data_IF_036135052736
#
_entry.id   IF_036135052736
#
_cell.length_a   1.000
_cell.length_b   1.000
_cell.length_c   1.000
_cell.angle_alpha   90.00
_cell.angle_beta   90.00
_cell.angle_gamma   90.00
#
_symmetry.space_group_name_H-M   'P 1'
#
loop_
_entity.id
_entity.type
_entity.pdbx_description
1 polymer ?
#
# COMPACT_ATOMS: atom_id res chain seq x y z
N UNK A 1 17.94 21.75 13.19
CA UNK A 1 17.10 20.50 13.46
C UNK A 1 16.85 19.92 14.47
N UNK A 2 16.07 20.16 15.24
CA UNK A 2 15.77 19.04 16.37
C UNK A 2 14.25 19.56 17.39
N UNK A 3 13.38 19.55 16.79
CA UNK A 3 11.85 19.07 17.13
C UNK A 3 11.98 17.85 17.60
N UNK A 4 12.16 17.38 18.84
CA UNK A 4 11.85 15.79 18.98
C UNK A 4 10.65 15.57 18.58
N UNK A 5 9.97 16.55 19.21
CA UNK A 5 8.25 16.27 18.40
C UNK A 5 8.24 15.67 16.88
N UNK A 6 8.96 16.03 16.38
CA UNK A 6 8.70 15.85 14.92
C UNK A 6 9.66 14.20 14.30
N UNK A 7 10.61 14.08 15.05
CA UNK A 7 11.40 13.03 15.01
C UNK A 7 10.44 12.02 15.61
N UNK A 8 10.18 11.82 16.44
CA UNK A 8 8.73 10.98 17.43
C UNK A 8 7.64 10.95 16.41
N UNK A 9 6.86 12.12 15.40
CA UNK A 9 5.75 12.06 14.62
C UNK A 9 6.84 11.01 13.60
N UNK A 10 7.74 11.49 13.34
CA UNK A 10 8.37 10.18 12.02
C UNK A 10 8.63 8.73 12.65
N UNK A 11 9.01 8.85 13.50
CA UNK A 11 9.02 7.42 13.94
C UNK A 11 7.70 6.89 14.56
N UNK A 12 7.22 7.33 15.01
CA UNK A 12 5.46 6.60 14.60
C UNK A 12 5.18 6.48 13.45
N UNK A 13 5.24 7.01 12.35
CA UNK A 13 4.62 6.86 11.09
C UNK A 13 5.11 5.68 10.08
N UNK A 14 6.59 6.07 10.65
CA UNK A 14 7.57 4.63 9.63
C UNK A 14 6.86 3.52 10.50
N UNK A 15 6.65 3.25 12.26
CA UNK A 15 5.98 2.04 12.39
C UNK A 15 4.46 2.23 12.34
N UNK A 16 4.27 2.31 12.18
CA UNK A 16 2.34 2.67 11.41
C UNK A 16 2.46 2.11 10.33
N UNK A 17 3.04 2.37 9.68
CA UNK A 17 3.55 1.89 8.00
C UNK A 17 3.65 0.61 7.81
N UNK A 18 4.87 0.30 8.36
CA UNK A 18 5.30 -1.41 8.71
C UNK A 18 4.19 -2.24 9.29
N UNK A 19 3.84 -1.56 10.52
CA UNK A 19 3.15 -2.56 10.79
C UNK A 19 1.73 -2.67 10.11
N UNK A 20 0.88 -1.68 8.86
CA UNK A 20 -0.05 -1.74 7.90
C UNK A 20 0.00 -2.87 7.38
N UNK A 21 1.28 -2.73 6.67
CA UNK A 21 1.65 -3.72 5.16
C UNK A 21 1.94 -5.12 5.54
N UNK A 22 2.47 -5.11 6.77
CA UNK A 22 2.93 -6.36 7.13
C UNK A 22 1.30 -7.59 7.34
N UNK A 23 0.70 -6.44 8.73
CA UNK A 23 -0.37 -6.91 8.82
C UNK A 23 -1.42 -7.23 7.90
N UNK A 24 -1.95 -6.49 7.41
CA UNK A 24 -3.09 -5.89 6.57
C UNK A 24 -2.89 -6.72 5.34
N UNK A 25 -1.78 -6.47 4.51
CA UNK A 25 -1.50 -6.84 3.02
C UNK A 25 -1.26 -8.31 3.72
N UNK A 26 0.00 -8.28 4.41
CA UNK A 26 0.53 -9.85 4.15
C UNK A 26 -0.41 -10.98 4.97
N UNK A 27 -0.88 -10.89 5.75
CA UNK A 27 -1.50 -11.86 6.91
C UNK A 27 -3.02 -11.90 6.55
N UNK A 28 -3.53 -10.64 6.48
CA UNK A 28 -5.25 -10.43 6.28
C UNK A 28 -5.58 -10.52 4.61
N UNK A 29 -4.98 -9.78 3.94
CA UNK A 29 -5.95 -9.44 2.70
C UNK A 29 -4.95 -10.60 1.84
N UNK A 30 -3.83 -11.17 1.89
CA UNK A 30 -3.27 -12.48 1.22
C UNK A 30 -4.22 -13.41 1.66
N UNK A 31 -4.43 -14.06 2.50
CA UNK A 31 -5.52 -15.11 3.33
C UNK A 31 -6.66 -14.74 2.51
N UNK A 32 -7.08 -13.54 2.81
CA UNK A 32 -8.72 -13.20 2.15
C UNK A 32 -8.53 -13.53 0.48
N UNK A 33 -7.77 -13.53 -0.30
CA UNK A 33 -7.89 -13.18 -1.54
C UNK A 33 -7.25 -15.06 -1.86
N UNK A 34 -6.50 -15.36 -1.43
CA UNK A 34 -6.53 -16.96 -1.99
C UNK A 34 -7.87 -17.51 -1.46
N UNK A 35 -8.38 -17.33 -0.12
CA UNK A 35 -9.31 -18.37 -0.07
C UNK A 35 -10.89 -18.22 -0.18
N UNK A 36 -11.16 -16.61 -0.43
CA UNK A 36 -12.42 -16.28 -0.84
C UNK A 36 -12.65 -15.51 -2.34
N UNK A 37 -11.62 -14.83 -3.09
CA UNK A 37 -11.51 -14.32 -4.19
C UNK A 37 -10.83 -15.01 -5.56
N UNK A 38 -9.71 -16.39 -5.41
CA UNK A 38 -9.08 -16.79 -6.41
C UNK A 38 -10.34 -18.01 -6.69
N UNK A 39 -10.16 -18.33 -7.80
CA UNK A 39 -10.16 -20.04 -7.98
C UNK A 39 -9.45 -20.82 -7.73
N UNK A 40 -9.92 -21.88 -7.06
CA UNK A 40 -9.07 -23.11 -6.56
C UNK A 40 -8.40 -23.55 -7.52
N UNK A 41 -7.09 -23.53 -6.47
CA UNK A 41 -5.58 -23.66 -7.39
C UNK A 41 -4.80 -22.51 -7.69
N UNK A 42 -5.82 -22.14 -8.02
CA UNK A 42 -4.90 -20.57 -8.40
C UNK A 42 -4.42 -19.22 -7.62
N UNK A 43 -4.93 -18.87 -6.73
CA UNK A 43 -5.04 -17.76 -5.58
C UNK A 43 -3.57 -17.22 -5.43
N UNK A 44 -2.38 -18.32 -5.03
CA UNK A 44 -0.91 -18.06 -4.74
C UNK A 44 -0.05 -17.38 -6.02
N UNK A 45 -0.58 -17.78 -7.34
CA UNK A 45 -0.32 -17.37 -8.67
C UNK A 45 -0.59 -15.89 -8.63
N UNK A 46 -1.77 -15.98 -8.70
CA UNK A 46 -2.78 -14.67 -8.95
C UNK A 46 -2.42 -13.92 -7.44
N UNK A 47 -1.93 -13.49 -6.56
CA UNK A 47 -1.52 -12.79 -5.54
C UNK A 47 -0.31 -12.91 -5.87
N UNK A 48 1.04 -13.49 -6.32
CA UNK A 48 2.51 -13.47 -6.38
C UNK A 48 2.09 -12.31 -8.04
N UNK A 49 1.37 -12.40 -9.54
CA UNK A 49 1.45 -11.74 -10.23
C UNK A 49 0.68 -9.84 -9.51
N UNK A 50 -0.40 -10.48 -8.88
CA UNK A 50 -0.93 -8.93 -8.63
C UNK A 50 0.41 -8.04 -7.77
N UNK A 51 1.21 -8.40 -6.32
CA UNK A 51 2.81 -8.35 -5.93
C UNK A 51 3.82 -7.84 -7.05
N UNK A 52 3.82 -8.36 -8.11
CA UNK A 52 4.52 -8.20 -9.13
C UNK A 52 4.52 -7.09 -9.95
N UNK A 53 2.99 -6.92 -10.54
CA UNK A 53 2.56 -5.52 -10.81
C UNK A 53 2.78 -4.82 -9.96
N UNK A 54 2.24 -4.39 -8.59
CA UNK A 54 2.37 -3.45 -8.00
C UNK A 54 3.91 -2.59 -7.82
N UNK A 55 4.74 -3.98 -7.48
CA UNK A 55 6.29 -3.52 -7.95
C UNK A 55 6.63 -2.70 -9.02
N UNK A 56 6.24 -3.24 -10.18
CA UNK A 56 6.35 -3.06 -11.34
C UNK A 56 5.92 -0.85 -11.40
N UNK A 57 4.65 -1.05 -11.31
CA UNK A 57 4.20 0.32 -10.94
C UNK A 57 5.10 1.21 -9.83
N UNK A 58 5.65 0.67 -8.41
CA UNK A 58 6.53 1.60 -7.66
C UNK A 58 8.03 1.43 -8.40
N UNK A 59 8.49 0.94 -8.97
CA UNK A 59 9.45 1.16 -10.00
C UNK A 59 9.82 2.03 -10.99
N UNK A 60 8.97 2.61 -11.31
CA UNK A 60 8.45 3.79 -12.26
C UNK A 60 8.00 4.81 -11.76
N UNK A 61 7.18 4.76 -10.77
CA UNK A 61 6.61 6.09 -9.79
C UNK A 61 7.66 6.65 -8.81
N UNK A 62 8.44 5.42 -8.34
CA UNK A 62 9.37 6.23 -7.21
C UNK A 62 10.51 7.41 -8.01
N UNK A 63 10.87 7.30 -9.12
CA UNK A 63 11.85 8.33 -9.32
C UNK A 63 10.55 9.50 -9.31
N UNK A 64 10.01 9.52 -10.22
CA UNK A 64 8.70 10.61 -10.79
C UNK A 64 8.70 11.51 -9.34
N UNK A 65 8.25 10.25 -8.50
CA UNK A 65 7.70 11.13 -7.13
C UNK A 65 8.66 11.53 -6.43
N UNK A 66 9.69 11.19 -6.01
CA UNK A 66 10.80 11.29 -6.01
C UNK A 66 11.94 12.83 -6.19
N UNK A 67 11.45 12.83 -7.43
CA UNK A 67 11.93 14.11 -7.97
C UNK A 67 11.10 14.97 -7.06
N UNK A 68 9.97 14.77 -7.71
CA UNK A 68 8.58 15.87 -7.05
C UNK A 68 9.03 15.81 -5.86
N UNK A 69 8.82 15.28 -5.06
CA UNK A 69 9.55 15.57 -2.99
C UNK A 69 10.67 16.55 -2.99
N UNK A 70 11.74 15.76 -4.12
CA UNK A 70 12.81 16.65 -3.83
C UNK A 70 12.87 18.32 -4.00
N UNK A 71 11.79 18.61 -5.43
CA UNK A 71 11.37 19.99 -5.91
C UNK A 71 10.82 20.73 -4.62
N UNK A 72 9.61 20.06 -4.02
CA UNK A 72 8.61 20.43 -3.19
C UNK A 72 8.89 20.95 -1.79
N UNK A 73 9.69 20.58 -1.68
CA UNK A 73 9.88 20.83 0.19
C UNK A 73 9.48 20.24 1.35
N UNK A 74 7.94 20.20 0.93
CA UNK A 74 6.78 19.63 1.67
C UNK A 74 6.37 18.40 2.01
N UNK A 75 7.40 17.27 2.32
CA UNK A 75 7.86 16.28 2.64
C UNK A 75 6.38 15.76 3.62
N UNK A 76 5.59 16.62 4.55
CA UNK A 76 4.42 16.61 5.46
C UNK A 76 3.40 16.53 4.04
N UNK A 77 3.05 17.18 3.13
CA UNK A 77 2.20 17.51 2.62
C UNK A 77 2.15 16.04 1.68
N UNK A 78 3.04 15.95 1.18
CA UNK A 78 2.90 14.57 0.05
C UNK A 78 2.55 13.17 1.22
N UNK A 79 2.92 12.92 2.25
CA UNK A 79 2.77 11.85 3.28
C UNK A 79 1.21 12.14 3.81
N UNK A 80 0.47 13.31 3.72
CA UNK A 80 -0.82 13.10 3.98
C UNK A 80 -1.38 12.82 2.93
N UNK A 81 -1.12 13.02 1.69
CA UNK A 81 -1.76 13.13 0.30
C UNK A 81 -1.63 11.75 0.15
N UNK A 82 -0.31 10.87 0.25
CA UNK A 82 -0.22 9.59 -0.05
C UNK A 82 -0.87 8.60 0.90
N UNK A 83 -1.05 9.21 2.38
CA UNK A 83 -1.52 7.76 3.27
C UNK A 83 -3.25 8.25 3.01
N UNK A 84 -3.64 9.36 2.37
CA UNK A 84 -5.02 9.45 2.54
C UNK A 84 -5.30 8.50 1.01
N UNK A 85 -4.54 8.67 0.03
CA UNK A 85 -4.51 7.96 -0.95
C UNK A 85 -5.04 6.07 -1.27
N UNK A 86 -3.77 5.68 0.28
CA UNK A 86 -3.62 4.77 0.85
C UNK A 86 -5.43 4.48 1.23
N UNK A 87 -5.43 5.22 1.78
CA UNK A 87 -6.36 5.04 3.44
C UNK A 87 -7.78 4.85 2.12
N UNK A 88 -8.15 5.32 1.34
CA UNK A 88 -9.23 5.22 -0.05
C UNK A 88 -9.23 4.13 -0.83
N UNK A 89 -7.82 3.53 -0.78
CA UNK A 89 -7.78 2.43 -1.14
C UNK A 89 -8.02 1.10 -0.68
N UNK A 90 -7.80 1.00 0.47
CA UNK A 90 -7.96 -0.01 1.08
C UNK A 90 -9.72 0.35 1.68
N UNK A 91 -9.71 1.23 1.49
CA UNK A 91 -11.81 1.04 2.02
C UNK A 91 -12.25 0.97 0.75
N UNK A 92 -11.26 1.70 -0.57
CA UNK A 92 -12.36 0.15 -1.58
C UNK A 92 -11.79 -1.16 -1.81
N UNK A 93 -11.32 -1.66 -0.75
CA UNK A 93 -10.83 -3.25 -0.68
C UNK A 93 -12.33 -3.37 0.03
N UNK A 94 -13.06 -2.94 0.63
CA UNK A 94 -14.45 -2.96 1.30
C UNK A 94 -15.58 -3.72 -0.12
N UNK A 95 -15.29 -3.13 -1.10
CA UNK A 95 -16.25 -3.95 -2.43
C UNK A 95 -15.94 -4.67 -3.41
N UNK A 96 -14.74 -5.49 -2.65
CA UNK A 96 -13.82 -6.37 -3.57
C UNK A 96 -14.59 -7.93 -2.86
N UNK A 97 -15.96 -7.89 -3.85
CA UNK A 97 -16.58 -9.14 -3.30
C UNK A 97 -16.52 -10.24 -4.22
N UNK A 98 -16.14 -11.49 -4.12
CA UNK A 98 -16.23 -13.03 -4.71
C UNK A 98 -16.77 -12.48 -6.56
N UNK A 99 -15.84 -12.56 -7.38
CA UNK A 99 -16.56 -12.39 -8.57
C UNK A 99 -16.02 -11.36 -9.57
N UNK A 100 -15.16 -10.29 -8.69
CA UNK A 100 -14.64 -8.92 -9.17
C UNK A 100 -12.81 -9.14 -8.92
N UNK A 101 -12.46 -10.01 -9.75
CA UNK A 101 -10.91 -10.79 -9.65
C UNK A 101 -10.07 -9.34 -9.57
N UNK A 102 -10.19 -8.86 -10.78
CA UNK A 102 -9.64 -7.27 -10.86
C UNK A 102 -9.74 -6.47 -10.30
N UNK A 103 -10.48 -6.56 -9.21
CA UNK A 103 -10.65 -5.20 -8.44
C UNK A 103 -9.81 -5.87 -7.00
N UNK A 104 -9.92 -7.10 -6.69
CA UNK A 104 -8.75 -7.65 -5.79
C UNK A 104 -7.31 -7.63 -6.18
N UNK A 105 -7.40 -7.62 -7.16
CA UNK A 105 -5.76 -7.75 -7.73
C UNK A 105 -4.84 -5.93 -7.84
#
# INVERSE_FOLDING_TARGET
MKNKKEIFGWAMFDFANSTYTTNVVSFIFCNYFIQSIAPEGSGKTLWGISIAISNLIIIVSAPVIGAVADYSASRKRLLVTTCLLCVITTAGLFFAKPGFVVLGM
#
